data_IF_914411240437
#
_entry.id   IF_914411240437
#
_cell.length_a   1.000
_cell.length_b   1.000
_cell.length_c   1.000
_cell.angle_alpha   90.00
_cell.angle_beta   90.00
_cell.angle_gamma   90.00
#
_symmetry.space_group_name_H-M   'P 1'
#
loop_
_entity.id
_entity.type
_entity.pdbx_description
1 polymer ?
#
# COMPACT_ATOMS: atom_id res chain seq x y z
N UNK A 1 14.04 -18.61 20.54
CA UNK A 1 13.23 -18.85 21.43
C UNK A 1 12.54 -17.32 22.32
N UNK A 2 11.43 -16.77 22.07
CA UNK A 2 11.03 -14.95 22.64
C UNK A 2 11.13 -15.16 24.08
N UNK A 3 11.61 -13.91 25.04
CA UNK A 3 11.44 -14.06 26.24
C UNK A 3 10.18 -13.80 26.81
N UNK A 4 8.84 -14.39 25.83
CA UNK A 4 7.53 -14.38 26.91
C UNK A 4 7.19 -15.85 26.46
N UNK A 5 7.21 -16.15 25.76
CA UNK A 5 7.25 -17.55 25.49
C UNK A 5 8.05 -18.66 26.35
N UNK A 6 9.72 -18.14 26.21
CA UNK A 6 10.55 -18.51 27.28
C UNK A 6 10.03 -18.60 28.70
N UNK A 7 9.23 -17.69 29.49
CA UNK A 7 8.67 -17.33 30.58
C UNK A 7 7.15 -18.26 30.78
N UNK A 8 6.88 -18.75 30.20
CA UNK A 8 5.71 -19.44 30.31
C UNK A 8 6.23 -21.04 30.30
N UNK A 9 7.45 -21.07 30.50
CA UNK A 9 7.72 -22.63 30.59
C UNK A 9 7.57 -23.57 29.24
N UNK A 10 8.35 -24.74 29.50
CA UNK A 10 8.60 -25.36 28.05
C UNK A 10 7.14 -26.28 27.72
N UNK A 11 6.30 -26.02 28.16
CA UNK A 11 4.57 -26.79 28.62
C UNK A 11 4.32 -27.22 27.13
N UNK A 12 4.76 -26.39 26.10
CA UNK A 12 4.10 -26.54 24.81
C UNK A 12 5.50 -27.09 24.04
N UNK A 13 5.30 -28.67 23.48
CA UNK A 13 6.23 -28.99 22.64
C UNK A 13 6.35 -28.47 21.25
N UNK A 14 7.75 -27.87 20.99
CA UNK A 14 7.52 -26.86 19.41
C UNK A 14 7.67 -28.03 18.58
N UNK A 15 7.08 -28.08 17.80
CA UNK A 15 7.14 -29.49 16.10
C UNK A 15 7.59 -28.12 15.31
N UNK A 16 8.44 -28.87 14.77
CA UNK A 16 8.73 -28.43 13.48
C UNK A 16 9.36 -26.55 13.25
N UNK A 17 9.27 -25.67 12.50
CA UNK A 17 9.23 -24.45 12.77
C UNK A 17 8.51 -23.80 13.96
N UNK A 18 7.85 -24.13 14.62
CA UNK A 18 6.41 -23.17 15.27
C UNK A 18 7.34 -22.47 16.09
N UNK A 19 8.57 -22.80 16.68
CA UNK A 19 9.16 -21.69 17.52
C UNK A 19 9.71 -20.39 16.75
N UNK A 20 10.26 -20.92 15.29
CA UNK A 20 11.08 -19.49 14.51
C UNK A 20 9.29 -18.92 14.37
N UNK A 21 7.95 -19.40 14.12
CA UNK A 21 7.25 -18.79 13.54
C UNK A 21 7.21 -18.11 14.80
N UNK A 22 6.82 -18.20 16.14
CA UNK A 22 6.30 -17.59 17.46
C UNK A 22 7.47 -17.14 17.06
N UNK A 23 8.30 -16.74 17.39
CA UNK A 23 9.35 -15.53 17.44
C UNK A 23 9.25 -14.50 16.09
N UNK A 24 9.05 -15.09 15.00
CA UNK A 24 8.85 -13.76 13.95
C UNK A 24 7.39 -13.19 14.17
N UNK A 25 6.55 -13.61 15.03
CA UNK A 25 5.08 -13.27 15.00
C UNK A 25 5.62 -12.17 16.77
N UNK A 26 6.57 -12.70 17.48
CA UNK A 26 6.74 -11.76 18.63
C UNK A 26 7.98 -10.51 18.02
N UNK A 27 8.74 -10.66 17.43
CA UNK A 27 9.51 -9.88 17.11
C UNK A 27 8.96 -8.67 15.90
N UNK A 28 7.63 -9.30 15.41
CA UNK A 28 7.26 -8.63 14.24
C UNK A 28 6.13 -7.42 14.98
N UNK A 29 5.33 -8.15 16.43
CA UNK A 29 5.07 -6.94 17.01
C UNK A 29 5.66 -6.06 17.72
N UNK A 30 6.97 -6.22 18.35
CA UNK A 30 7.67 -5.44 18.69
C UNK A 30 8.28 -4.24 17.87
N UNK A 31 8.45 -4.26 16.34
CA UNK A 31 8.61 -3.89 15.15
C UNK A 31 7.44 -2.60 14.76
N UNK A 32 6.46 -3.63 15.35
CA UNK A 32 5.14 -2.59 14.76
C UNK A 32 4.96 -1.39 15.75
N UNK A 33 5.18 -1.98 17.09
CA UNK A 33 4.78 -1.26 18.06
C UNK A 33 6.06 0.32 18.28
N UNK A 34 7.19 0.00 17.56
CA UNK A 34 8.17 1.24 17.51
C UNK A 34 8.02 1.66 16.74
N UNK A 35 7.53 1.06 14.92
CA UNK A 35 7.29 2.04 14.43
C UNK A 35 6.51 2.78 14.58
N UNK A 36 5.20 2.42 15.72
CA UNK A 36 4.06 3.09 15.40
C UNK A 36 4.15 4.13 16.73
N UNK A 37 5.26 4.34 17.25
CA UNK A 37 5.61 5.13 18.34
C UNK A 37 6.44 6.41 17.54
N UNK A 38 7.35 5.94 16.85
CA UNK A 38 8.38 6.41 15.48
C UNK A 38 6.98 7.27 14.49
N UNK A 39 6.20 7.15 13.83
CA UNK A 39 5.74 7.19 12.59
C UNK A 39 3.95 7.30 12.76
N UNK A 40 3.16 6.45 14.02
CA UNK A 40 1.86 6.39 14.11
C UNK A 40 1.10 7.83 14.00
N UNK A 41 1.81 8.86 14.42
CA UNK A 41 0.92 10.29 13.91
C UNK A 41 0.63 10.83 12.77
N UNK A 42 1.54 9.83 11.42
CA UNK A 42 1.33 10.37 10.49
C UNK A 42 -0.46 9.29 10.21
N UNK A 43 -0.56 8.59 10.98
CA UNK A 43 -2.16 7.60 10.30
C UNK A 43 -2.79 8.53 11.60
N UNK A 44 -3.53 9.04 11.61
CA UNK A 44 -4.80 9.82 12.44
C UNK A 44 -6.08 8.91 11.80
N UNK A 45 -6.74 9.25 13.40
CA UNK A 45 -7.89 8.83 13.01
C UNK A 45 -8.80 9.42 12.66
N UNK A 46 -10.09 9.62 12.36
CA UNK A 46 -11.10 10.31 11.28
C UNK A 46 -12.09 10.74 12.51
N UNK A 47 -12.79 11.51 12.77
CA UNK A 47 -14.03 11.94 13.26
C UNK A 47 -15.07 12.15 12.55
N UNK A 48 -16.03 11.27 12.95
CA UNK A 48 -17.21 11.88 12.06
C UNK A 48 -18.32 13.08 12.65
N UNK A 49 -18.50 13.94 11.69
CA UNK A 49 -19.29 14.84 12.35
C UNK A 49 -20.91 14.89 11.99
N UNK A 50 -21.76 16.01 12.91
CA UNK A 50 -22.90 16.05 12.49
C UNK A 50 -22.95 16.70 11.14
N UNK A 51 -22.74 17.15 10.19
CA UNK A 51 -21.97 18.10 9.36
C UNK A 51 -22.17 17.07 8.38
N UNK A 52 -21.54 15.87 8.51
CA UNK A 52 -21.25 14.69 7.31
C UNK A 52 -22.38 13.52 7.76
N UNK A 53 -22.81 13.55 8.60
CA UNK A 53 -24.07 12.69 9.07
C UNK A 53 -25.19 13.57 8.55
N UNK A 54 -25.29 14.54 8.03
CA UNK A 54 -27.13 15.18 7.23
C UNK A 54 -27.51 15.07 6.73
N UNK A 55 -26.56 13.88 5.44
CA UNK A 55 -27.46 13.89 4.28
C UNK A 55 -27.12 12.18 4.21
N UNK A 56 -26.33 11.39 5.39
CA UNK A 56 -25.83 10.44 5.24
C UNK A 56 -26.16 9.50 6.56
N UNK A 57 -27.32 8.73 6.88
CA UNK A 57 -27.84 8.15 7.34
C UNK A 57 -27.44 7.16 7.71
N UNK A 58 -26.00 6.30 6.84
CA UNK A 58 -25.26 5.60 7.22
C UNK A 58 -23.68 6.19 7.88
N UNK A 59 -24.03 7.40 8.01
CA UNK A 59 -22.49 7.73 9.33
C UNK A 59 -23.66 7.88 10.61
N UNK A 60 -24.73 8.58 11.01
CA UNK A 60 -25.11 8.65 11.72
C UNK A 60 -25.11 7.90 13.17
N UNK A 61 -25.01 6.23 13.13
CA UNK A 61 -24.11 5.84 14.36
C UNK A 61 -23.03 5.79 14.69
N UNK A 62 -22.17 6.68 13.87
CA UNK A 62 -20.49 7.31 13.99
C UNK A 62 -20.69 8.66 14.68
N UNK A 63 -21.31 9.82 14.55
CA UNK A 63 -21.42 11.05 15.29
C UNK A 63 -20.54 11.49 16.43
N UNK A 64 -19.50 11.98 16.16
CA UNK A 64 -18.85 12.63 17.01
C UNK A 64 -18.12 11.30 17.60
N UNK A 65 -17.92 10.30 17.12
CA UNK A 65 -16.89 8.99 17.03
C UNK A 65 -15.95 9.46 16.08
N UNK A 66 -14.75 8.76 16.59
CA UNK A 66 -13.21 8.69 16.06
C UNK A 66 -13.33 6.98 15.49
N UNK A 67 -13.36 6.71 14.08
CA UNK A 67 -12.49 5.98 13.18
C UNK A 67 -10.91 5.77 12.84
N UNK A 68 -11.39 4.26 13.28
CA UNK A 68 -9.44 4.20 12.70
C UNK A 68 -9.98 3.98 10.94
N UNK A 69 -8.89 4.96 10.58
CA UNK A 69 -8.46 4.98 8.76
C UNK A 69 -7.68 3.79 8.53
N UNK A 70 -8.53 3.01 7.42
CA UNK A 70 -8.00 2.05 6.89
C UNK A 70 -7.11 2.12 5.52
N UNK A 71 -7.89 2.94 4.69
CA UNK A 71 -7.11 3.57 3.56
C UNK A 71 -7.49 5.15 2.63
N UNK A 72 -6.45 5.76 2.61
CA UNK A 72 -6.67 6.98 1.71
C UNK A 72 -6.40 6.75 0.18
N UNK A 73 -7.89 7.25 -0.22
CA UNK A 73 -7.51 7.11 -1.93
C UNK A 73 -7.09 8.81 -2.33
N UNK A 74 -6.57 8.14 -3.23
CA UNK A 74 -6.00 9.40 -4.06
C UNK A 74 -6.10 9.76 -5.40
N UNK A 75 -6.14 10.57 -6.24
CA UNK A 75 -6.41 10.84 -7.54
C UNK A 75 -5.13 11.54 -8.01
N UNK A 76 -4.66 11.09 -9.04
CA UNK A 76 -3.44 11.88 -9.83
C UNK A 76 -4.28 13.14 -10.41
N UNK A 77 -3.27 14.29 -10.51
CA UNK A 77 -4.02 15.50 -10.85
C UNK A 77 -2.88 15.84 -12.56
N UNK A 78 -3.29 16.73 -13.29
CA UNK A 78 -2.79 17.11 -14.08
C UNK A 78 -3.44 18.86 -14.01
N UNK A 79 -2.46 19.92 -14.89
CA UNK A 79 -3.47 20.96 -14.74
C UNK A 79 -4.04 20.82 -15.60
N UNK A 80 -5.40 22.08 -15.75
CA UNK A 80 -6.42 21.71 -17.15
C UNK A 80 -5.48 22.00 -18.51
N UNK A 81 -5.75 21.47 -19.28
CA UNK A 81 -5.24 21.78 -20.77
C UNK A 81 -6.15 23.20 -21.29
N UNK A 82 -7.37 23.57 -20.57
CA UNK A 82 -7.86 24.73 -20.82
C UNK A 82 -7.21 26.20 -19.99
N UNK A 83 -6.69 27.16 -20.85
CA UNK A 83 -5.75 28.19 -20.53
C UNK A 83 -7.08 29.32 -19.61
N UNK A 84 -8.04 29.22 -19.64
CA UNK A 84 -9.80 29.97 -18.91
C UNK A 84 -9.80 29.42 -17.51
N UNK A 85 -9.14 28.15 -17.47
CA UNK A 85 -9.15 27.66 -15.89
C UNK A 85 -8.00 28.02 -15.33
N UNK A 86 -7.01 28.21 -15.87
CA UNK A 86 -5.55 29.10 -14.84
C UNK A 86 -5.10 27.88 -14.51
N UNK A 87 -4.77 26.64 -15.21
CA UNK A 87 -3.85 25.88 -14.50
C UNK A 87 -4.00 25.21 -13.24
N UNK A 88 -5.17 25.07 -12.72
CA UNK A 88 -5.90 24.55 -12.14
C UNK A 88 -5.78 23.03 -12.05
N UNK A 89 -4.85 22.10 -10.96
CA UNK A 89 -4.75 21.05 -11.05
C UNK A 89 -5.86 20.24 -10.92
N UNK A 90 -6.61 19.07 -12.32
CA UNK A 90 -8.08 18.43 -12.06
C UNK A 90 -7.83 16.96 -12.14
N UNK A 91 -8.51 16.29 -11.39
CA UNK A 91 -8.34 14.65 -11.20
C UNK A 91 -8.23 14.03 -12.38
N UNK A 92 -7.77 13.06 -12.21
CA UNK A 92 -7.66 11.82 -13.59
C UNK A 92 -8.63 10.57 -12.50
N UNK A 93 -9.60 10.25 -12.44
CA UNK A 93 -10.31 9.40 -11.61
C UNK A 93 -10.45 8.12 -12.86
N UNK A 94 -10.71 7.09 -12.50
CA UNK A 94 -11.22 6.30 -13.34
C UNK A 94 -12.67 5.80 -13.45
N UNK A 95 -13.08 5.95 -12.28
CA UNK A 95 -14.67 5.49 -11.70
C UNK A 95 -14.77 6.81 -10.51
N UNK A 96 -16.17 6.81 -10.31
CA UNK A 96 -16.26 7.69 -9.11
C UNK A 96 -16.60 6.48 -8.02
N UNK A 97 -16.72 5.24 -7.61
CA UNK A 97 -17.20 4.23 -7.00
C UNK A 97 -16.28 3.76 -6.07
N UNK A 98 -16.63 4.21 -4.83
CA UNK A 98 -15.84 4.26 -3.27
C UNK A 98 -16.46 2.42 -3.42
N UNK A 99 -17.94 2.15 -3.81
CA UNK A 99 -18.05 0.98 -3.38
C UNK A 99 -19.58 0.52 -4.38
N UNK A 100 -19.04 -0.60 -5.17
CA UNK A 100 -19.94 -1.12 -5.91
C UNK A 100 -21.22 -2.48 -5.02
N UNK A 101 -20.42 -2.92 -3.81
CA UNK A 101 -20.98 -3.94 -2.91
C UNK A 101 -22.53 -3.67 -2.46
N UNK A 102 -23.46 -4.54 -3.01
CA UNK A 102 -24.92 -4.69 -2.69
C UNK A 102 -25.36 -4.12 -1.37
N UNK A 103 -26.28 -3.02 -1.31
CA UNK A 103 -27.06 -2.30 -0.15
C UNK A 103 -26.02 -1.97 0.65
N UNK A 104 -24.51 -1.54 0.02
CA UNK A 104 -23.30 -0.77 0.59
C UNK A 104 -23.05 0.15 -0.35
N UNK A 105 -23.56 0.73 -1.42
CA UNK A 105 -22.98 1.25 -2.20
C UNK A 105 -22.40 2.58 -2.16
N UNK A 106 -21.31 3.38 -2.59
CA UNK A 106 -20.99 4.25 -2.21
C UNK A 106 -20.13 5.28 -3.59
N UNK A 107 -20.21 6.24 -3.58
CA UNK A 107 -19.89 7.24 -4.88
C UNK A 107 -19.33 8.57 -4.77
N UNK A 108 -18.23 8.92 -5.22
CA UNK A 108 -17.75 10.49 -5.21
C UNK A 108 -19.01 11.35 -6.22
N UNK A 109 -19.34 12.35 -5.39
CA UNK A 109 -20.28 13.61 -6.70
C UNK A 109 -19.44 15.08 -6.78
N UNK A 110 -18.77 14.95 -7.73
CA UNK A 110 -18.30 16.05 -7.94
C UNK A 110 -19.06 17.39 -7.79
N UNK A 111 -18.42 18.39 -6.90
CA UNK A 111 -19.28 19.68 -6.82
C UNK A 111 -18.16 20.75 -7.22
N UNK A 112 -18.96 21.02 -8.68
CA UNK A 112 -18.02 21.94 -9.47
C UNK A 112 -18.77 23.36 -9.30
N UNK A 113 -17.56 24.23 -9.08
CA UNK A 113 -18.07 25.92 -8.94
C UNK A 113 -17.27 26.59 -10.31
N UNK A 114 -17.70 26.42 -11.09
CA UNK A 114 -16.81 26.84 -12.41
C UNK A 114 -16.98 28.76 -12.71
N UNK A 115 -17.16 29.89 -11.70
CA UNK A 115 -16.95 31.17 -11.41
C UNK A 115 -15.45 31.09 -10.26
N UNK A 116 -15.59 30.55 -9.50
CA UNK A 116 -13.82 30.60 -9.05
C UNK A 116 -13.00 29.12 -9.79
N UNK A 117 -13.28 28.25 -10.47
CA UNK A 117 -12.42 27.73 -11.04
C UNK A 117 -12.11 26.41 -9.93
N UNK A 118 -13.09 25.97 -8.80
CA UNK A 118 -12.98 25.35 -7.83
C UNK A 118 -13.93 24.06 -8.05
N UNK A 119 -13.47 22.82 -7.37
CA UNK A 119 -14.00 21.90 -7.48
C UNK A 119 -13.52 20.53 -6.12
N UNK A 120 -14.47 20.45 -5.56
CA UNK A 120 -14.75 19.35 -4.51
C UNK A 120 -15.70 18.30 -4.93
N UNK A 121 -15.28 17.03 -4.11
CA UNK A 121 -16.14 15.77 -3.76
C UNK A 121 -16.97 15.71 -2.44
N UNK A 122 -18.08 15.67 -2.70
CA UNK A 122 -19.07 14.52 -1.62
C UNK A 122 -18.96 13.17 -2.01
N UNK A 123 -19.31 13.04 -0.79
CA UNK A 123 -19.39 11.46 -0.74
C UNK A 123 -21.16 10.81 -0.29
N UNK A 124 -21.52 10.11 -1.52
CA UNK A 124 -22.60 9.70 -1.49
C UNK A 124 -23.07 7.97 -1.15
N UNK A 125 -23.74 7.63 -1.23
CA UNK A 125 -24.22 6.20 -0.09
C UNK A 125 -25.33 6.31 0.02
N UNK A 126 -25.61 4.66 -0.48
CA UNK A 126 -27.04 3.87 -0.56
C UNK A 126 -27.34 3.57 -2.00
N UNK A 127 -28.67 3.82 -2.82
CA UNK A 127 -28.83 3.24 -4.31
C UNK A 127 -29.04 4.23 -4.79
N UNK A 128 -27.76 4.80 -5.60
CA UNK A 128 -28.20 4.90 -6.65
C UNK A 128 -29.61 5.73 -7.69
N UNK A 129 -29.77 6.70 -8.11
CA UNK A 129 -30.50 6.73 -9.53
C UNK A 129 -29.72 6.55 -10.83
N UNK A 130 -30.22 6.53 -11.70
CA UNK A 130 -29.79 5.75 -13.18
C UNK A 130 -28.35 7.17 -13.21
N UNK A 131 -28.79 8.41 -13.47
CA UNK A 131 -28.04 9.34 -13.95
C UNK A 131 -26.66 9.61 -12.95
N UNK A 132 -26.91 9.39 -11.45
CA UNK A 132 -25.82 9.15 -10.17
C UNK A 132 -24.79 7.61 -10.86
N UNK A 133 -25.41 6.59 -11.11
CA UNK A 133 -25.08 5.16 -11.39
C UNK A 133 -24.12 5.74 -12.88
N UNK A 134 -24.29 6.48 -13.90
CA UNK A 134 -23.84 6.73 -15.18
C UNK A 134 -22.75 7.55 -14.69
N UNK A 135 -22.97 8.44 -13.90
CA UNK A 135 -21.59 9.43 -13.44
C UNK A 135 -20.93 8.81 -12.91
N UNK A 136 -21.14 7.99 -11.91
CA UNK A 136 -20.18 6.97 -11.07
C UNK A 136 -19.31 5.92 -12.03
N UNK A 137 -20.23 5.18 -13.16
CA UNK A 137 -19.63 4.63 -13.42
C UNK A 137 -18.29 5.24 -14.23
N UNK A 138 -18.29 6.49 -15.45
CA UNK A 138 -17.57 6.97 -15.69
C UNK A 138 -16.50 7.97 -15.15
N UNK A 139 -16.55 8.15 -13.90
CA UNK A 139 -15.58 8.81 -13.34
C UNK A 139 -15.04 10.41 -13.84
N UNK A 140 -13.55 10.74 -14.14
CA UNK A 140 -13.48 11.17 -15.39
C UNK A 140 -12.73 10.63 -16.57
N UNK A 141 -13.03 10.02 -16.64
CA UNK A 141 -12.62 8.85 -17.94
C UNK A 141 -13.43 9.35 -19.24
N UNK A 142 -12.85 9.49 -20.50
CA UNK A 142 -13.80 9.87 -21.66
C UNK A 142 -13.39 8.85 -22.76
N UNK A 143 -12.60 7.70 -22.60
CA UNK A 143 -12.37 6.82 -23.30
C UNK A 143 -11.37 5.37 -22.96
N UNK A 144 -11.06 4.62 -24.14
CA UNK A 144 -9.83 3.84 -23.92
C UNK A 144 -8.29 4.67 -23.42
N UNK A 145 -8.04 3.95 -23.25
CA UNK A 145 -6.57 4.75 -22.15
C UNK A 145 -6.27 5.54 -21.36
N UNK A 146 -5.32 6.58 -21.99
CA UNK A 146 -5.24 7.75 -20.86
C UNK A 146 -5.95 9.19 -21.52
N UNK A 147 -7.40 8.92 -21.61
CA UNK A 147 -8.11 10.17 -22.16
C UNK A 147 -8.96 10.41 -20.76
N UNK A 148 -9.16 11.45 -20.36
CA UNK A 148 -9.81 12.15 -19.48
C UNK A 148 -10.93 13.18 -19.99
N UNK A 149 -11.69 14.03 -19.01
CA UNK A 149 -12.39 15.13 -19.70
C UNK A 149 -11.96 15.74 -18.18
N UNK A 150 -11.92 17.67 -18.53
CA UNK A 150 -11.45 18.05 -17.34
C UNK A 150 -12.62 18.40 -17.02
N UNK A 151 -12.69 18.22 -15.30
CA UNK A 151 -13.69 18.16 -14.66
C UNK A 151 -14.77 19.77 -14.62
N UNK A 152 -13.82 21.04 -14.81
CA UNK A 152 -14.04 22.30 -14.69
C UNK A 152 -14.60 22.53 -15.83
N UNK A 153 -13.70 22.41 -17.13
CA UNK A 153 -14.14 23.22 -18.85
C UNK A 153 -14.76 22.36 -19.52
N UNK A 154 -14.76 20.83 -19.32
CA UNK A 154 -15.54 19.54 -19.72
C UNK A 154 -14.43 19.53 -21.16
N UNK A 155 -13.17 20.00 -21.44
CA UNK A 155 -12.46 19.89 -22.27
C UNK A 155 -11.21 18.77 -22.20
N UNK A 156 -11.35 17.68 -23.35
CA UNK A 156 -10.47 17.12 -23.77
C UNK A 156 -9.14 16.90 -22.85
N UNK A 157 -8.54 16.00 -21.67
CA UNK A 157 -7.18 15.87 -21.32
C UNK A 157 -6.60 14.42 -22.31
N UNK A 158 -5.93 14.56 -23.31
CA UNK A 158 -5.67 14.33 -23.80
C UNK A 158 -4.42 13.15 -23.93
N UNK A 159 -4.36 11.96 -24.14
CA UNK A 159 -3.14 10.75 -23.45
C UNK A 159 -1.68 11.95 -24.05
N UNK A 160 -1.29 12.43 -25.18
CA UNK A 160 -0.86 12.81 -25.99
C UNK A 160 -0.31 13.87 -24.34
N UNK A 161 -0.96 15.08 -24.02
CA UNK A 161 -0.99 15.77 -22.95
C UNK A 161 -0.67 15.37 -21.87
N UNK A 162 -0.85 14.15 -21.30
CA UNK A 162 -0.78 13.32 -19.78
C UNK A 162 0.28 12.92 -19.96
N UNK A 163 0.99 12.15 -20.68
CA UNK A 163 2.35 12.05 -21.22
C UNK A 163 3.52 13.36 -21.12
N UNK A 164 3.31 14.26 -21.64
CA UNK A 164 4.19 15.65 -21.73
C UNK A 164 3.76 15.45 -20.06
N UNK A 165 2.87 16.17 -19.26
CA UNK A 165 2.72 16.35 -18.05
C UNK A 165 3.43 15.55 -17.49
N UNK A 166 3.37 14.07 -17.75
CA UNK A 166 4.25 13.05 -16.91
C UNK A 166 5.29 13.23 -17.12
N UNK A 167 6.13 13.08 -18.24
CA UNK A 167 7.75 12.85 -18.85
C UNK A 167 8.48 14.39 -17.59
N UNK A 168 7.45 15.67 -17.95
CA UNK A 168 7.79 16.55 -17.40
C UNK A 168 7.66 17.04 -15.76
N UNK A 169 7.46 15.87 -15.37
CA UNK A 169 7.40 16.19 -13.77
C UNK A 169 6.03 16.85 -13.01
N UNK A 170 5.34 17.22 -13.79
CA UNK A 170 3.88 17.94 -13.36
C UNK A 170 2.79 16.68 -13.35
N UNK A 171 2.65 16.28 -12.92
CA UNK A 171 1.77 15.37 -12.46
C UNK A 171 1.50 15.98 -10.99
N UNK A 172 0.41 16.06 -10.38
CA UNK A 172 0.17 16.28 -8.78
C UNK A 172 -0.16 14.95 -8.20
N UNK A 173 -0.98 14.95 -6.95
CA UNK A 173 -2.33 14.18 -6.67
C UNK A 173 -2.96 14.72 -5.74
N UNK A 174 -3.77 14.63 -5.46
CA UNK A 174 -5.01 14.82 -4.49
C UNK A 174 -5.17 13.83 -3.58
N UNK A 175 -5.99 13.70 -2.31
CA UNK A 175 -6.44 12.98 -1.25
C UNK A 175 -8.26 13.21 -1.91
N UNK A 176 -8.79 12.20 -2.22
CA UNK A 176 -10.09 12.54 -2.30
C UNK A 176 -11.31 12.27 -1.30
N UNK A 177 -10.44 10.91 -0.54
CA UNK A 177 -11.72 9.69 0.26
C UNK A 177 -10.30 9.42 1.64
N UNK A 178 -11.47 9.16 2.29
CA UNK A 178 -10.89 8.25 3.65
C UNK A 178 -11.78 7.30 3.71
N UNK A 179 -11.34 5.98 3.96
CA UNK A 179 -11.70 4.77 4.29
C UNK A 179 -11.61 3.90 5.65
N UNK A 180 -12.60 4.07 6.71
CA UNK A 180 -12.76 4.16 7.89
C UNK A 180 -13.12 2.87 8.33
N UNK A 181 -12.61 2.36 9.34
CA UNK A 181 -13.52 1.19 9.63
C UNK A 181 -14.67 1.29 10.44
N UNK A 182 -15.47 1.24 10.14
CA UNK A 182 -17.12 0.85 10.83
C UNK A 182 -17.35 -0.55 11.59
N UNK A 183 -18.68 -0.69 11.93
CA UNK A 183 -19.77 -2.00 12.90
C UNK A 183 -19.60 -2.71 11.47
N UNK A 184 -18.70 -3.36 11.32
CA UNK A 184 -18.51 -4.94 10.35
C UNK A 184 -19.20 -4.39 8.57
N UNK A 185 -18.13 -3.07 8.83
CA UNK A 185 -18.61 -2.32 7.23
C UNK A 185 -17.61 -0.85 7.20
N UNK A 186 -17.16 -0.58 6.04
CA UNK A 186 -16.34 0.43 5.58
C UNK A 186 -16.88 1.59 5.73
N UNK A 187 -16.47 2.72 6.16
CA UNK A 187 -17.67 4.30 6.15
C UNK A 187 -16.31 4.55 5.14
N UNK A 188 -17.11 5.77 4.16
CA UNK A 188 -16.53 6.14 3.40
C UNK A 188 -16.91 8.06 4.06
N UNK A 189 -15.31 8.41 3.93
CA UNK A 189 -15.40 10.00 4.35
C UNK A 189 -14.92 10.95 3.41
N UNK A 190 -14.89 12.19 3.44
CA UNK A 190 -14.12 13.53 2.50
C UNK A 190 -12.89 14.13 3.60
N UNK A 191 -11.60 13.65 2.88
CA UNK A 191 -10.63 13.81 4.15
C UNK A 191 -11.04 15.41 4.78
N UNK A 192 -10.45 15.79 5.94
CA UNK A 192 -10.17 16.85 6.52
C UNK A 192 -9.05 17.65 6.87
N UNK A 193 -8.55 18.50 7.52
CA UNK A 193 -7.58 19.03 7.55
C UNK A 193 -6.28 17.92 8.26
N UNK A 194 -6.99 17.43 9.38
CA UNK A 194 -5.76 16.46 10.21
C UNK A 194 -5.09 15.34 8.78
N UNK A 195 -6.40 14.92 8.04
CA UNK A 195 -5.40 13.64 7.48
C UNK A 195 -4.88 14.52 5.97
N UNK A 196 -4.98 15.85 5.75
CA UNK A 196 -4.16 16.28 4.96
C UNK A 196 -3.03 16.49 5.27
N UNK A 197 -2.97 17.20 6.78
CA UNK A 197 -1.26 17.70 7.69
C UNK A 197 -0.68 16.54 7.57
N UNK A 198 -1.59 15.52 8.33
CA UNK A 198 -0.61 13.98 8.06
C UNK A 198 0.07 13.94 7.22
N UNK A 199 -0.32 13.87 5.75
CA UNK A 199 0.57 13.68 4.74
C UNK A 199 1.45 14.80 3.92
N UNK A 200 0.92 15.73 5.10
CA UNK A 200 2.10 17.11 4.58
C UNK A 200 3.48 16.91 5.70
N UNK A 201 3.22 16.27 6.68
CA UNK A 201 4.32 16.33 7.90
C UNK A 201 5.43 15.25 7.64
N UNK A 202 4.75 14.64 6.13
CA UNK A 202 5.54 13.13 5.96
C UNK A 202 7.07 13.56 5.67
N UNK A 203 8.18 13.00 6.05
CA UNK A 203 9.20 13.72 5.54
C UNK A 203 9.84 12.02 5.54
N UNK A 204 11.15 12.20 4.32
CA UNK A 204 12.04 11.42 4.20
C UNK A 204 13.68 12.55 3.73
N UNK A 205 14.22 11.53 4.90
CA UNK A 205 16.09 11.68 4.38
C UNK A 205 16.39 11.01 2.85
N UNK A 206 17.10 12.05 2.12
CA UNK A 206 17.47 11.72 0.48
C UNK A 206 18.24 10.89 0.86
N UNK A 207 18.93 10.64 2.08
CA UNK A 207 19.95 9.59 1.73
C UNK A 207 19.42 8.42 2.28
N UNK A 208 18.20 8.26 2.89
CA UNK A 208 17.28 6.94 3.04
C UNK A 208 16.87 6.48 1.66
N UNK A 209 16.91 7.15 0.74
CA UNK A 209 16.38 6.40 -0.57
C UNK A 209 17.03 7.03 -2.03
N UNK A 210 18.36 7.03 -1.34
CA UNK A 210 19.21 7.27 -3.04
C UNK A 210 19.20 6.38 -4.13
N UNK A 211 19.10 5.29 -3.24
CA UNK A 211 19.25 3.75 -3.76
C UNK A 211 18.07 3.77 -5.03
N UNK A 212 16.69 4.27 -4.35
CA UNK A 212 15.43 4.45 -5.16
C UNK A 212 15.24 5.16 -6.30
N UNK A 213 16.60 6.63 -6.58
CA UNK A 213 16.44 7.18 -7.56
C UNK A 213 17.35 6.76 -8.63
N UNK A 214 17.59 5.46 -8.96
CA UNK A 214 18.16 4.19 -10.00
C UNK A 214 17.05 3.85 -11.02
N UNK A 215 17.40 4.25 -11.98
CA UNK A 215 16.07 4.22 -13.41
C UNK A 215 15.83 2.61 -12.98
N UNK A 216 14.21 2.69 -13.43
CA UNK A 216 13.93 1.55 -13.65
C UNK A 216 14.33 0.75 -15.58
N UNK A 217 14.27 -0.23 -15.71
CA UNK A 217 14.93 -0.95 -16.74
C UNK A 217 13.29 -0.70 -17.61
N UNK A 218 14.00 -0.57 -19.27
CA UNK A 218 13.06 -0.63 -20.12
C UNK A 218 12.53 -1.39 -21.26
N UNK A 219 11.58 -2.07 -19.79
CA UNK A 219 10.29 -2.53 -20.55
C UNK A 219 9.17 -2.07 -20.62
N UNK A 220 8.51 -1.70 -22.08
CA UNK A 220 7.77 -0.91 -22.39
C UNK A 220 6.62 -2.30 -22.49
N UNK A 221 6.64 -3.08 -22.81
CA UNK A 221 5.39 -3.92 -22.51
C UNK A 221 4.92 -4.49 -21.11
N UNK A 222 5.53 -4.48 -20.31
CA UNK A 222 5.23 -4.28 -18.28
C UNK A 222 5.29 -3.63 -17.80
N UNK A 223 6.62 -1.95 -18.00
CA UNK A 223 6.06 -1.38 -17.45
C UNK A 223 5.61 0.31 -17.99
N UNK A 224 4.49 0.36 -18.06
CA UNK A 224 3.56 1.30 -18.40
C UNK A 224 3.80 2.53 -17.49
N UNK A 225 3.90 2.59 -16.58
CA UNK A 225 4.05 3.41 -15.67
C UNK A 225 5.31 4.55 -16.31
N UNK A 226 6.60 4.47 -17.35
CA UNK A 226 7.34 4.90 -17.37
C UNK A 226 7.25 5.84 -18.48
N UNK A 227 6.25 5.77 -19.23
CA UNK A 227 5.09 6.69 -20.55
C UNK A 227 4.91 7.54 -19.69
N UNK A 228 4.51 7.52 -18.89
CA UNK A 228 4.14 9.15 -17.29
C UNK A 228 5.27 9.45 -16.65
N UNK A 229 6.13 9.47 -16.77
CA UNK A 229 7.13 9.56 -16.16
C UNK A 229 7.24 9.01 -14.65
N UNK A 230 7.37 8.10 -13.96
CA UNK A 230 7.28 6.74 -13.21
C UNK A 230 9.09 6.28 -13.59
N UNK A 231 9.79 6.89 -13.82
CA UNK A 231 11.21 6.38 -14.54
C UNK A 231 12.40 5.91 -13.33
N UNK A 232 12.00 6.11 -12.04
CA UNK A 232 13.00 5.51 -11.20
C UNK A 232 11.79 4.83 -10.00
N UNK A 233 12.34 4.05 -9.23
CA UNK A 233 11.90 3.14 -8.31
C UNK A 233 11.30 4.51 -6.86
N UNK A 234 11.63 5.50 -6.36
CA UNK A 234 11.51 6.23 -5.98
C UNK A 234 10.11 7.26 -5.96
N UNK A 235 10.11 7.16 -7.52
CA UNK A 235 8.61 8.18 -7.99
C UNK A 235 6.91 6.79 -8.04
N UNK A 236 7.66 5.47 -7.57
CA UNK A 236 6.58 4.52 -7.40
C UNK A 236 5.76 5.08 -5.98
N UNK A 237 6.07 5.82 -5.03
CA UNK A 237 6.02 5.94 -3.81
C UNK A 237 5.83 7.18 -3.14
N UNK A 238 4.50 7.80 -2.67
CA UNK A 238 4.34 9.02 -1.93
C UNK A 238 5.57 9.48 -0.32
N UNK A 239 6.00 10.56 -0.54
CA UNK A 239 6.25 11.13 1.09
C UNK A 239 6.13 9.69 2.19
N UNK A 240 4.74 9.94 2.90
CA UNK A 240 4.94 8.94 3.82
C UNK A 240 4.85 7.32 3.67
N UNK A 241 4.44 6.83 2.44
CA UNK A 241 4.76 5.65 1.83
C UNK A 241 6.30 5.32 2.13
N UNK A 242 6.97 6.14 2.02
CA UNK A 242 8.33 5.98 1.71
C UNK A 242 9.07 6.28 3.39
N UNK A 243 8.53 7.50 3.88
CA UNK A 243 9.29 7.22 5.30
C UNK A 243 8.85 5.70 5.77
N UNK A 244 7.79 5.31 5.72
CA UNK A 244 7.31 4.54 6.37
C UNK A 244 8.13 3.07 5.92
N UNK A 245 8.04 3.40 4.88
CA UNK A 245 8.96 1.90 4.50
C UNK A 245 10.08 2.17 4.61
N UNK A 246 10.59 3.15 5.21
CA UNK A 246 12.22 3.11 5.38
C UNK A 246 12.14 2.79 6.88
N UNK A 247 11.18 3.25 7.52
CA UNK A 247 11.40 2.86 9.30
C UNK A 247 11.08 1.47 8.99
N UNK A 248 9.88 0.67 8.64
CA UNK A 248 10.53 -1.05 8.86
C UNK A 248 11.60 -1.13 8.16
N UNK A 249 12.45 -0.46 7.42
CA UNK A 249 13.75 -1.21 6.90
C UNK A 249 14.56 -1.16 8.05
N UNK A 250 14.48 0.20 8.46
CA UNK A 250 15.56 0.60 9.57
C UNK A 250 15.43 -0.99 10.71
N UNK A 251 13.95 -0.81 10.87
CA UNK A 251 13.87 -1.75 12.17
C UNK A 251 14.30 -3.14 12.03
N UNK A 252 14.30 -3.64 10.70
CA UNK A 252 15.07 -5.10 10.30
C UNK A 252 16.42 -5.10 11.04
N UNK A 253 17.16 -3.91 11.35
CA UNK A 253 18.24 -3.93 11.39
C UNK A 253 18.66 -3.83 12.97
N UNK A 254 17.62 -2.99 13.49
CA UNK A 254 17.16 -3.21 14.79
C UNK A 254 16.97 -4.04 15.77
N UNK A 255 15.92 -4.78 14.88
CA UNK A 255 15.45 -5.96 15.66
C UNK A 255 16.62 -7.44 15.57
N UNK A 256 17.36 -7.53 14.73
CA UNK A 256 18.89 -8.53 15.40
C UNK A 256 19.28 -8.14 16.70
N UNK A 257 19.59 -6.67 16.41
CA UNK A 257 20.32 -6.08 18.00
C UNK A 257 19.57 -6.57 19.11
N UNK A 258 18.39 -6.12 18.89
CA UNK A 258 17.05 -6.43 19.97
C UNK A 258 16.74 -8.21 20.44
N UNK A 259 17.10 -9.08 19.80
CA UNK A 259 16.92 -10.35 19.81
C UNK A 259 18.39 -11.05 20.16
N UNK A 260 19.31 -10.32 20.04
CA UNK A 260 20.75 -10.64 20.33
C UNK A 260 20.73 -10.16 22.28
N UNK A 261 20.35 -9.39 22.18
CA UNK A 261 20.17 -8.73 23.82
C UNK A 261 19.31 -9.45 24.35
N UNK A 262 17.98 -10.01 24.09
CA UNK A 262 17.14 -10.59 24.16
C UNK A 262 17.66 -12.08 24.36
N UNK A 263 18.48 -12.60 23.83
CA UNK A 263 19.27 -13.61 24.13
C UNK A 263 20.68 -14.20 25.34
N UNK A 264 21.67 -12.50 24.89
CA UNK A 264 23.19 -12.56 25.36
C UNK A 264 22.04 -12.78 27.06
N UNK A 265 21.04 -12.10 27.86
CA UNK A 265 21.06 -12.07 28.99
C UNK A 265 20.79 -13.08 29.78
N UNK A 266 20.52 -13.97 29.27
CA UNK A 266 20.28 -15.69 30.10
C UNK A 266 21.38 -16.86 29.62
N UNK A 267 21.66 -16.84 28.35
CA UNK A 267 22.76 -17.82 28.24
C UNK A 267 23.80 -17.72 26.80
N UNK A 268 25.15 -17.91 26.95
CA UNK A 268 25.96 -17.88 26.00
C UNK A 268 25.66 -19.01 25.07
N UNK A 269 24.42 -18.85 24.27
CA UNK A 269 24.50 -19.40 22.80
C UNK A 269 25.16 -19.25 21.43
N UNK A 270 26.18 -20.11 21.23
CA UNK A 270 27.33 -20.34 20.05
C UNK A 270 26.41 -19.57 18.85
N UNK A 271 25.65 -19.07 18.82
CA UNK A 271 24.52 -19.03 17.16
C UNK A 271 23.76 -18.38 17.42
N UNK A 272 23.86 -17.42 18.33
CA UNK A 272 23.06 -15.98 18.45
C UNK A 272 22.97 -15.14 17.73
N UNK A 273 23.69 -15.01 17.19
CA UNK A 273 24.06 -14.02 15.81
C UNK A 273 23.10 -15.00 14.72
N UNK A 274 23.72 -16.23 14.22
CA UNK A 274 22.84 -16.65 13.24
C UNK A 274 21.08 -16.95 13.10
N UNK A 275 20.97 -16.96 14.16
CA UNK A 275 19.14 -17.29 14.88
C UNK A 275 18.76 -15.56 14.92
N UNK A 276 19.54 -14.33 14.94
CA UNK A 276 19.18 -13.16 14.94
C UNK A 276 18.66 -12.83 13.69
N UNK A 277 19.76 -13.48 12.54
CA UNK A 277 20.24 -12.88 11.39
C UNK A 277 18.82 -13.80 10.98
N UNK A 278 18.36 -15.10 10.76
CA UNK A 278 17.28 -16.07 10.52
C UNK A 278 16.15 -15.20 10.67
N UNK A 279 15.82 -14.89 12.24
CA UNK A 279 14.33 -14.29 12.20
C UNK A 279 14.32 -12.81 11.55
N UNK A 280 15.60 -12.06 11.88
CA UNK A 280 15.67 -10.58 10.82
C UNK A 280 15.00 -11.28 9.36
N UNK A 281 15.59 -11.93 9.20
CA UNK A 281 14.99 -12.56 7.55
C UNK A 281 13.99 -12.55 6.81
N UNK A 282 13.38 -13.18 7.91
CA UNK A 282 12.11 -13.58 7.64
C UNK A 282 11.12 -11.87 8.43
N UNK A 283 11.64 -11.23 8.79
CA UNK A 283 11.05 -9.76 9.38
C UNK A 283 10.94 -9.21 7.99
N UNK A 284 12.16 -9.28 6.85
CA UNK A 284 12.56 -8.60 5.92
C UNK A 284 11.61 -9.07 4.76
N UNK A 285 11.04 -10.48 4.68
CA UNK A 285 10.23 -10.80 4.16
C UNK A 285 8.23 -10.12 4.24
N UNK A 286 8.16 -10.01 5.64
CA UNK A 286 7.39 -8.87 6.18
C UNK A 286 7.35 -7.66 5.34
N UNK A 287 8.38 -7.09 5.63
CA UNK A 287 8.61 -5.12 4.65
C UNK A 287 8.44 -5.59 2.92
N UNK A 288 8.72 -7.07 2.43
CA UNK A 288 8.43 -7.23 1.51
C UNK A 288 6.91 -7.29 0.80
N UNK A 289 6.49 -7.86 1.49
CA UNK A 289 4.92 -7.91 1.64
C UNK A 289 4.26 -6.71 1.62
N UNK A 290 4.54 -5.74 2.59
CA UNK A 290 4.11 -4.14 3.00
C UNK A 290 4.57 -3.78 1.74
N UNK A 291 5.41 -3.63 1.00
CA UNK A 291 6.09 -2.54 -0.28
C UNK A 291 4.75 -3.16 -1.12
N UNK A 292 4.73 -4.47 -1.67
CA UNK A 292 3.44 -5.16 -2.22
C UNK A 292 2.35 -3.82 -1.76
N UNK A 293 1.77 -3.66 -1.05
CA UNK A 293 0.83 -2.66 -0.40
C UNK A 293 0.94 -1.33 -0.22
N UNK A 294 1.82 -0.99 -0.29
CA UNK A 294 2.20 0.43 0.24
C UNK A 294 3.08 1.33 -1.17
N UNK A 295 2.81 1.09 -2.33
CA UNK A 295 2.99 2.36 -3.31
C UNK A 295 1.49 2.87 -4.42
N UNK A 296 1.52 3.62 -4.57
CA UNK A 296 1.23 4.40 -5.62
C UNK A 296 0.60 4.18 -6.87
N UNK A 297 1.12 2.86 -6.70
CA UNK A 297 -0.07 1.39 -8.25
C UNK A 297 -0.88 0.92 -7.29
N UNK A 298 -1.15 0.56 -6.13
CA UNK A 298 -1.74 0.31 -5.54
C UNK A 298 -3.35 0.72 -5.74
N UNK A 299 -4.53 -0.12 -6.03
CA UNK A 299 -5.62 0.24 -5.85
C UNK A 299 -6.95 0.08 -5.11
N UNK A 300 -8.21 0.67 -4.88
CA UNK A 300 -8.91 0.39 -4.36
C UNK A 300 -9.63 -0.32 -4.87
N UNK A 301 -10.03 -1.89 -4.33
CA UNK A 301 -11.29 -2.75 -5.03
C UNK A 301 -12.66 -2.10 -4.79
N UNK A 302 -13.40 -1.36 -5.82
CA UNK A 302 -14.71 -1.33 -5.11
C UNK A 302 -15.73 -2.37 -5.68
N UNK A 303 -15.16 -3.62 -6.18
CA UNK A 303 -16.35 -4.52 -6.77
C UNK A 303 -17.44 -4.82 -5.94
N UNK A 304 -18.53 -5.71 -6.25
CA UNK A 304 -19.26 -5.92 -5.69
C UNK A 304 -19.49 -7.12 -4.51
N UNK A 305 -18.35 -7.96 -4.60
CA UNK A 305 -17.48 -8.58 -3.56
C UNK A 305 -16.35 -8.49 -2.33
N UNK A 306 -15.98 -7.34 -3.04
CA UNK A 306 -14.87 -6.91 -2.59
C UNK A 306 -14.54 -5.08 -1.53
N UNK A 307 -13.89 -5.13 -0.66
CA UNK A 307 -13.66 -3.77 -0.15
C UNK A 307 -12.23 -3.85 0.26
N UNK A 308 -11.65 -3.41 -0.08
CA UNK A 308 -9.58 -3.44 0.43
C UNK A 308 -8.80 -3.15 -0.74
N UNK A 309 -7.74 -3.01 -0.21
CA UNK A 309 -6.74 -2.66 -1.21
C UNK A 309 -6.26 -3.96 -1.93
N UNK A 310 -6.00 -3.31 -3.42
CA UNK A 310 -5.03 -4.48 -4.33
C UNK A 310 -3.39 -4.01 -4.03
N UNK A 311 -2.94 -5.04 -4.57
CA UNK A 311 -1.45 -4.76 -4.79
C UNK A 311 -1.10 -4.25 -5.81
N UNK A 312 0.41 -4.02 -5.44
CA UNK A 312 1.13 -3.33 -6.63
C UNK A 312 1.29 -4.39 -8.12
N UNK A 313 1.41 -5.36 -7.19
CA UNK A 313 1.90 -6.74 -8.57
C UNK A 313 0.32 -7.44 -8.89
N UNK A 314 -0.60 -6.43 -9.42
CA UNK A 314 -2.41 -7.28 -9.47
C UNK A 314 -2.03 -7.95 -10.97
N UNK A 315 -1.34 -7.45 -11.84
CA UNK A 315 -0.65 -8.06 -12.85
C UNK A 315 1.03 -8.06 -13.19
N UNK A 316 1.21 -9.13 -14.19
CA UNK A 316 3.05 -9.37 -14.53
C UNK A 316 3.49 -7.95 -15.23
N UNK A 317 3.72 -7.10 -14.21
CA UNK A 317 3.80 -5.93 -14.86
C UNK A 317 4.06 -4.66 -13.46
N UNK A 318 4.19 -3.06 -13.95
CA UNK A 318 3.72 -1.91 -13.38
C UNK A 318 3.13 -1.52 -14.07
N UNK A 319 1.63 -0.97 -14.11
CA UNK A 319 0.67 -0.18 -14.58
C UNK A 319 1.12 0.94 -14.23
N UNK A 320 0.35 1.95 -14.95
CA UNK A 320 0.03 3.78 -14.87
C UNK A 320 -1.33 3.09 -14.01
N UNK A 321 -1.19 3.79 -13.08
CA UNK A 321 -3.00 4.14 -12.25
C UNK A 321 -3.25 5.48 -11.78
N UNK A 322 -4.76 5.94 -11.89
CA UNK A 322 -4.46 7.18 -11.96
C UNK A 322 -5.23 7.76 -10.58
N UNK A 323 -6.41 7.04 -10.14
CA UNK A 323 -6.66 6.73 -8.72
C UNK A 323 -5.90 5.94 -8.19
N UNK A 324 -5.39 5.62 -6.82
CA UNK A 324 -4.64 4.88 -6.22
C UNK A 324 -5.27 4.99 -4.98
N UNK A 325 -4.55 4.14 -4.22
CA UNK A 325 -4.97 3.95 -2.74
C UNK A 325 -3.84 3.69 -1.88
N UNK A 326 -3.83 4.17 -0.24
CA UNK A 326 -2.79 4.23 0.15
C UNK A 326 -3.50 3.65 1.54
N UNK A 327 -2.83 2.37 1.89
CA UNK A 327 -3.04 1.58 3.53
C UNK A 327 -2.80 2.25 4.46
N UNK A 328 -3.38 1.97 5.66
CA UNK A 328 -2.76 2.10 7.07
C UNK A 328 -1.74 1.00 7.19
N UNK A 329 -0.80 0.95 7.60
CA UNK A 329 0.34 -0.28 7.82
C UNK A 329 -0.02 -0.79 9.37
N UNK A 330 -0.64 -0.10 10.31
CA UNK A 330 -1.13 -0.41 12.26
C UNK A 330 -2.51 -0.59 11.73
N UNK A 331 -3.40 -0.49 10.95
CA UNK A 331 -4.79 -1.22 11.06
C UNK A 331 -5.08 -2.60 11.01
N UNK A 332 -6.04 -3.07 11.06
CA UNK A 332 -6.46 -4.34 11.24
C UNK A 332 -7.19 -4.89 9.83
N UNK A 333 -7.53 -3.94 8.69
CA UNK A 333 -7.48 -4.20 7.46
C UNK A 333 -6.71 -5.22 6.45
N UNK A 334 -6.79 -5.13 5.25
CA UNK A 334 -5.74 -6.02 4.60
C UNK A 334 -4.92 -5.39 3.89
N UNK A 335 -3.68 -6.11 3.80
CA UNK A 335 -1.93 -5.42 3.32
C UNK A 335 -1.69 -4.70 4.57
N UNK A 336 -1.77 -5.19 6.03
CA UNK A 336 -1.31 -4.48 7.03
C UNK A 336 -0.01 -4.95 7.00
N UNK A 337 1.00 -4.84 8.13
CA UNK A 337 1.86 -5.37 8.85
C UNK A 337 1.87 -6.49 9.48
N UNK A 338 0.63 -6.26 10.13
CA UNK A 338 0.23 -7.74 10.75
C UNK A 338 -0.61 -8.92 10.01
N UNK A 339 -1.11 -8.63 9.30
CA UNK A 339 -1.36 -9.40 8.33
C UNK A 339 0.10 -10.33 7.57
N UNK A 340 0.40 -9.51 6.98
CA UNK A 340 1.80 -9.88 6.52
C UNK A 340 2.53 -10.90 7.56
N UNK A 341 2.81 -10.36 8.75
CA UNK A 341 3.82 -10.96 9.73
C UNK A 341 3.06 -12.36 9.93
N UNK A 342 1.38 -12.59 10.03
CA UNK A 342 1.01 -13.55 10.18
C UNK A 342 0.76 -14.58 9.23
N UNK A 343 1.22 -13.92 7.83
CA UNK A 343 1.13 -14.57 6.62
C UNK A 343 2.12 -15.35 6.77
N UNK A 344 3.67 -14.87 7.01
CA UNK A 344 5.31 -15.09 6.85
C UNK A 344 4.82 -16.32 8.07
N UNK A 345 4.66 -16.04 9.12
CA UNK A 345 4.64 -16.62 9.83
C UNK A 345 3.58 -18.60 10.36
N UNK A 346 2.89 -18.70 9.66
CA UNK A 346 1.97 -19.98 8.60
C UNK A 346 2.84 -20.35 7.76
N UNK A 347 3.96 -19.46 7.00
CA UNK A 347 4.19 -20.78 5.58
C UNK A 347 5.16 -21.11 6.74
N UNK A 348 6.17 -20.55 7.89
CA UNK A 348 6.90 -21.38 8.64
C UNK A 348 6.42 -22.23 9.47
N UNK A 349 5.82 -22.16 9.92
CA UNK A 349 4.81 -23.37 10.35
C UNK A 349 4.64 -24.44 9.58
N UNK A 350 4.77 -24.55 8.57
CA UNK A 350 4.06 -25.28 6.91
C UNK A 350 4.97 -25.95 6.25
N UNK A 351 6.39 -25.47 6.15
CA UNK A 351 7.80 -25.61 6.26
C UNK A 351 7.80 -27.11 6.39
N UNK A 352 8.39 -27.71 5.62
CA UNK A 352 8.81 -29.36 6.31
C UNK A 352 10.16 -28.98 7.30
N UNK A 353 10.49 -29.27 8.40
CA UNK A 353 11.82 -28.98 9.34
C UNK A 353 12.40 -30.60 9.61
N UNK A 354 12.37 -31.75 8.64
CA UNK A 354 12.44 -32.90 9.11
C UNK A 354 14.03 -33.29 8.72
N UNK A 355 14.32 -33.11 7.79
CA UNK A 355 16.12 -33.25 7.19
C UNK A 355 16.74 -32.13 7.01
N UNK A 356 18.35 -32.43 7.77
CA UNK A 356 19.64 -31.69 7.12
C UNK A 356 19.50 -31.30 6.19
N UNK A 357 19.50 -30.20 5.45
CA UNK A 357 19.33 -29.68 4.16
C UNK A 357 21.22 -29.15 4.01
N UNK A 358 21.71 -28.87 2.51
CA UNK A 358 22.72 -28.36 2.09
C UNK A 358 22.51 -27.53 1.14
N UNK A 359 22.14 -25.97 1.79
CA UNK A 359 22.41 -25.02 0.66
C UNK A 359 23.82 -24.67 -0.17
N UNK A 360 23.84 -24.50 -1.80
CA UNK A 360 25.14 -24.03 -1.79
C UNK A 360 24.95 -22.95 -3.06
N UNK A 361 25.67 -21.99 -3.56
CA UNK A 361 25.60 -20.67 -4.13
C UNK A 361 26.45 -21.40 -5.09
N UNK A 362 26.36 -22.03 -6.31
CA UNK A 362 27.33 -22.11 -7.15
C UNK A 362 26.79 -21.90 -8.69
N UNK A 363 28.29 -21.25 -9.52
CA UNK A 363 27.93 -21.48 -11.00
C UNK A 363 27.43 -22.46 -11.29
N UNK A 364 25.79 -22.35 -12.18
CA UNK A 364 25.20 -23.51 -13.22
C UNK A 364 25.81 -23.67 -13.73
N UNK A 365 26.74 -23.38 -14.59
CA UNK A 365 27.70 -23.71 -15.95
C UNK A 365 28.92 -25.16 -15.73
N UNK A 366 29.13 -24.69 -13.86
CA UNK A 366 30.39 -25.82 -13.52
C UNK A 366 29.76 -26.81 -12.48
N UNK A 367 28.38 -26.52 -12.54
CA UNK A 367 27.36 -27.80 -11.42
C UNK A 367 28.04 -29.34 -11.28
N UNK A 368 28.60 -29.71 -10.85
CA UNK A 368 28.93 -31.40 -10.66
C UNK A 368 27.98 -31.57 -9.87
N UNK A 369 27.01 -32.65 -9.88
CA UNK A 369 26.07 -33.57 -9.28
C UNK A 369 26.17 -34.76 -9.15
N UNK A 370 26.13 -35.48 -8.06
CA UNK A 370 26.14 -36.93 -7.89
C UNK A 370 24.64 -37.48 -8.45
N UNK A 371 23.56 -36.97 -8.61
CA UNK A 371 22.55 -37.55 -8.85
C UNK A 371 21.40 -36.16 -9.27
N UNK A 372 20.46 -36.84 -10.38
CA UNK A 372 19.47 -36.32 -11.44
C UNK A 372 18.97 -35.30 -10.25
N UNK A 373 19.24 -33.51 -10.85
CA UNK A 373 18.50 -32.66 -9.72
C UNK A 373 17.15 -32.46 -10.56
N UNK A 374 15.98 -31.75 -9.47
CA UNK A 374 14.79 -31.47 -9.99
C UNK A 374 15.29 -30.22 -10.24
N UNK A 375 14.74 -29.60 -11.28
CA UNK A 375 15.73 -28.43 -11.67
C UNK A 375 14.31 -27.32 -11.45
N UNK A 376 13.77 -26.63 -10.73
CA UNK A 376 13.17 -25.49 -10.47
C UNK A 376 13.84 -24.53 -10.70
N UNK A 377 13.35 -23.83 -12.25
CA UNK A 377 13.32 -22.79 -12.51
C UNK A 377 12.60 -21.62 -13.09
N UNK A 378 12.32 -20.57 -12.39
CA UNK A 378 11.61 -19.76 -12.63
C UNK A 378 11.38 -19.36 -14.31
N UNK A 379 10.57 -19.56 -14.93
CA UNK A 379 10.73 -19.50 -16.91
C UNK A 379 10.98 -18.12 -17.15
N UNK A 380 12.78 -18.09 -17.92
CA UNK A 380 13.17 -17.04 -18.34
C UNK A 380 11.82 -16.11 -19.06
N UNK A 381 11.95 -14.93 -17.93
CA UNK A 381 11.20 -14.21 -18.18
C UNK A 381 12.13 -13.09 -19.07
N UNK A 382 12.53 -13.45 -20.24
CA UNK A 382 13.12 -12.32 -21.35
C UNK A 382 12.39 -11.37 -21.73
N UNK A 383 10.89 -11.77 -22.17
CA UNK A 383 9.98 -11.10 -22.35
C UNK A 383 9.14 -10.15 -21.28
N UNK A 384 9.43 -10.38 -19.97
CA UNK A 384 8.71 -9.65 -18.89
C UNK A 384 9.90 -9.07 -18.27
N UNK A 385 11.22 -9.36 -18.65
CA UNK A 385 12.52 -8.02 -18.07
C UNK A 385 12.94 -8.19 -19.12
N UNK A 386 11.92 -6.93 -20.22
CA UNK A 386 12.89 -5.89 -21.25
C UNK A 386 13.98 -5.11 -20.67
#
# INVERSE_FOLDING_TARGET
MNPVDRAKGMGAQWKGAAGLAADVRYYGQWMREEAEKRIGHLYPKVKVTEEMAADRPDLKPYVEKELTVIAWIWARTVASPNPAVGGVQVPLIQSFWLSKKPRKQAWYEPIVEKRSNNYSFAIRSGTPTAAEKELADAGTKSGRGCQFRCILSDEPITEEYVKQMGTSGQLGSRMIAVVAEGTRERVFLPPDAIQLASFNDATVEPDRIVDLETEIPEDKRALWCLLYGLNTFRRLFNERQLQTLSEFSDLVHEVADKIQSDTKRQSPISDAHEYATAVSTYLAFVVNRVVDRHSTICTWDSSPSKLQLRNTFARQGLPMTWDFAEGNPFSDSSGTWDNSTEWVARVLEALPASSPSRVLMQDAAQLSLDSMPVISTDPPYYDNIG
#
